data_IF_292530923427
#
_entry.id   IF_292530923427
#
_cell.length_a   1.000
_cell.length_b   1.000
_cell.length_c   1.000
_cell.angle_alpha   90.00
_cell.angle_beta   90.00
_cell.angle_gamma   90.00
#
_symmetry.space_group_name_H-M   'P 1'
#
loop_
_entity.id
_entity.type
_entity.pdbx_description
1 polymer ?
#
# COMPACT_ATOMS: atom_id res chain seq x y z
N UNK A 1 13.13 20.00 7.40
CA UNK A 1 14.77 20.42 7.08
C UNK A 1 15.29 19.10 6.49
N UNK A 2 14.81 18.20 6.46
CA UNK A 2 15.55 16.70 5.58
C UNK A 2 14.90 16.18 4.07
N UNK A 3 13.93 17.04 4.13
CA UNK A 3 13.36 17.00 2.50
C UNK A 3 13.51 18.17 1.67
N UNK A 4 14.34 19.28 1.87
CA UNK A 4 14.21 20.54 1.06
C UNK A 4 15.42 20.09 0.17
N UNK A 5 16.18 19.09 0.74
CA UNK A 5 18.00 19.07 0.08
C UNK A 5 17.92 17.68 -1.06
N UNK A 6 16.87 17.38 -1.51
CA UNK A 6 16.27 16.40 -2.88
C UNK A 6 16.96 17.06 -4.14
N UNK A 7 15.44 18.38 -3.88
CA UNK A 7 15.41 19.58 -5.06
C UNK A 7 16.57 19.95 -5.52
N UNK A 8 18.11 20.18 -4.74
CA UNK A 8 19.25 20.43 -4.72
C UNK A 8 20.48 19.64 -5.49
N UNK A 9 19.99 18.35 -5.78
CA UNK A 9 20.98 17.64 -6.36
C UNK A 9 20.66 17.28 -7.61
N UNK A 10 19.28 17.26 -7.86
CA UNK A 10 18.53 17.01 -9.38
C UNK A 10 17.69 17.66 -9.91
N UNK A 11 17.71 18.93 -10.66
CA UNK A 11 16.61 19.67 -11.17
C UNK A 11 15.23 18.59 -11.49
N UNK A 12 15.46 17.33 -12.19
CA UNK A 12 14.71 16.46 -12.72
C UNK A 12 14.04 15.88 -11.71
N UNK A 13 14.09 15.95 -10.14
CA UNK A 13 13.42 15.59 -9.31
C UNK A 13 12.85 16.92 -8.73
N UNK A 14 11.36 16.14 -8.15
CA UNK A 14 10.39 17.42 -7.55
C UNK A 14 10.06 16.31 -6.79
N UNK A 15 10.13 17.73 -5.96
CA UNK A 15 9.24 17.08 -4.59
C UNK A 15 7.54 18.17 -4.82
N UNK A 16 6.62 17.45 -4.61
CA UNK A 16 5.30 17.40 -4.83
C UNK A 16 5.16 17.53 -3.18
N UNK A 17 4.43 18.90 -3.22
CA UNK A 17 3.87 19.19 -1.67
C UNK A 17 2.28 18.20 -1.03
N UNK A 18 1.73 18.37 -0.25
CA UNK A 18 0.52 17.56 -0.28
C UNK A 18 -0.74 17.98 -1.78
N UNK A 19 -0.96 17.35 -1.75
CA UNK A 19 -2.18 17.26 -3.08
C UNK A 19 -3.68 16.64 -3.00
N UNK A 20 -4.47 17.31 -3.83
CA UNK A 20 -5.57 17.18 -3.93
C UNK A 20 -5.96 14.75 -4.22
N UNK A 21 -6.95 14.60 -3.97
CA UNK A 21 -7.04 13.43 -4.33
C UNK A 21 -7.10 12.74 -5.91
N UNK A 22 -7.76 14.15 -6.75
CA UNK A 22 -7.54 13.71 -7.93
C UNK A 22 -6.30 14.12 -8.09
N UNK A 23 -5.62 15.17 -7.86
CA UNK A 23 -4.08 15.37 -8.82
C UNK A 23 -3.12 13.94 -8.00
N UNK A 24 -3.58 13.38 -6.81
CA UNK A 24 -3.00 12.16 -6.92
C UNK A 24 -3.16 10.73 -7.76
N UNK A 25 -4.57 10.80 -7.83
CA UNK A 25 -5.00 10.04 -9.00
C UNK A 25 -4.53 10.48 -10.45
N UNK A 26 -4.23 11.68 -10.58
CA UNK A 26 -3.74 11.85 -11.73
C UNK A 26 -2.50 11.32 -11.90
N UNK A 27 -1.55 11.65 -11.02
CA UNK A 27 -0.16 11.16 -11.40
C UNK A 27 0.09 9.50 -10.94
N UNK A 28 -0.37 9.22 -10.18
CA UNK A 28 -0.58 7.47 -10.48
C UNK A 28 -0.91 7.11 -11.75
N UNK A 29 -2.39 7.61 -12.65
CA UNK A 29 -2.11 7.05 -13.81
C UNK A 29 -1.68 7.11 -14.44
N UNK A 30 -0.84 8.65 -14.95
CA UNK A 30 0.26 9.29 -16.07
C UNK A 30 1.42 9.20 -15.15
N UNK A 31 1.71 8.59 -14.25
CA UNK A 31 3.29 8.20 -14.21
C UNK A 31 3.86 7.07 -15.09
N UNK A 32 5.01 7.08 -15.52
CA UNK A 32 5.32 5.97 -16.55
C UNK A 32 5.69 4.47 -15.21
N UNK A 33 6.36 4.68 -14.30
CA UNK A 33 6.49 3.54 -13.34
C UNK A 33 6.36 4.42 -12.01
N UNK A 34 5.87 3.39 -11.03
CA UNK A 34 5.94 3.80 -9.85
C UNK A 34 6.75 2.77 -8.62
N UNK A 35 7.63 3.34 -8.18
CA UNK A 35 8.51 3.02 -7.03
C UNK A 35 8.06 2.70 -5.94
N UNK A 36 8.22 1.87 -4.89
CA UNK A 36 8.26 1.61 -3.68
C UNK A 36 8.86 0.81 -3.07
N UNK A 37 10.41 1.36 -2.66
CA UNK A 37 11.39 0.05 -2.39
C UNK A 37 10.91 0.71 -0.58
N UNK A 38 10.13 0.52 0.20
CA UNK A 38 10.03 0.42 1.78
C UNK A 38 10.90 -1.02 2.02
N UNK A 39 11.31 -0.73 3.44
CA UNK A 39 11.97 -1.60 4.25
C UNK A 39 11.01 -2.41 4.96
N UNK A 40 9.81 -1.78 5.15
CA UNK A 40 8.65 -2.94 5.73
C UNK A 40 7.44 -1.77 5.73
N UNK A 41 6.13 -2.87 5.69
CA UNK A 41 5.04 -2.33 5.24
C UNK A 41 3.92 -2.85 6.02
N UNK A 42 2.63 -2.35 6.54
CA UNK A 42 1.88 -3.22 6.95
C UNK A 42 1.04 -3.61 5.58
N UNK A 43 1.31 -2.68 4.92
CA UNK A 43 -0.53 -2.89 3.41
C UNK A 43 0.49 -2.13 2.11
N UNK A 44 1.11 -1.19 2.25
CA UNK A 44 1.32 0.01 1.47
C UNK A 44 0.10 0.05 0.23
N UNK A 45 -0.63 1.18 0.97
CA UNK A 45 -1.83 1.13 0.47
C UNK A 45 -1.28 2.33 -1.44
N UNK A 46 -0.23 3.35 -1.15
CA UNK A 46 0.03 3.61 -2.31
C UNK A 46 0.25 2.98 -3.81
N UNK A 47 0.95 1.24 -3.33
CA UNK A 47 1.40 0.80 -4.03
C UNK A 47 0.09 -0.25 -5.22
N UNK A 48 -0.51 -0.70 -4.23
CA UNK A 48 -2.16 -1.16 -4.60
C UNK A 48 -3.19 -0.19 -5.18
N UNK A 49 -2.31 1.26 -5.04
CA UNK A 49 -3.55 2.04 -5.68
C UNK A 49 -2.78 2.59 -7.13
N UNK A 50 -1.15 2.29 -7.74
CA UNK A 50 -0.86 2.73 -8.37
C UNK A 50 -0.85 1.52 -9.39
N UNK A 51 -0.95 0.37 -8.98
CA UNK A 51 -1.38 -0.78 -9.46
C UNK A 51 -2.79 -0.84 -9.99
N UNK A 52 -3.64 -0.51 -9.26
CA UNK A 52 -4.99 -0.68 -9.61
C UNK A 52 -5.30 0.50 -10.47
N UNK A 53 -4.15 1.34 -10.80
CA UNK A 53 -4.63 2.34 -11.88
C UNK A 53 -3.79 1.93 -13.16
N UNK A 54 -3.05 0.39 -13.43
CA UNK A 54 -2.54 -0.05 -14.60
C UNK A 54 -0.84 0.67 -14.38
N UNK A 55 -0.46 1.21 -13.41
CA UNK A 55 1.24 2.04 -13.95
C UNK A 55 1.99 0.67 -13.57
N UNK A 56 2.85 0.53 -14.19
CA UNK A 56 3.97 -0.31 -14.03
C UNK A 56 4.59 -0.26 -12.17
N UNK A 57 4.87 -1.34 -11.60
CA UNK A 57 5.12 -0.97 -9.62
C UNK A 57 6.62 -1.82 -9.44
N UNK A 58 7.34 -0.85 -9.29
CA UNK A 58 8.36 -1.56 -8.75
C UNK A 58 8.43 -2.02 -7.26
N UNK A 59 8.56 -2.82 -6.42
CA UNK A 59 8.60 -2.24 -4.98
C UNK A 59 9.31 -3.87 -4.62
N UNK A 60 9.68 -3.51 -3.16
CA UNK A 60 10.35 -4.53 -2.33
C UNK A 60 9.74 -5.81 -1.60
N UNK A 61 10.94 -6.71 -2.76
CA UNK A 61 9.95 -7.84 -2.04
C UNK A 61 9.38 -8.55 -1.09
N UNK A 62 9.06 -7.53 -0.07
CA UNK A 62 8.96 -8.05 1.49
C UNK A 62 7.45 -7.80 2.51
N UNK A 63 7.85 -7.82 3.25
CA UNK A 63 6.13 -7.29 4.40
C UNK A 63 4.51 -7.70 3.51
N UNK A 64 3.49 -7.12 4.22
CA UNK A 64 2.89 -6.95 3.93
C UNK A 64 1.91 -6.56 2.56
N UNK A 65 2.72 -5.83 1.91
CA UNK A 65 2.25 -5.72 0.13
C UNK A 65 2.53 -6.84 -0.59
N UNK A 66 3.18 -8.13 -0.19
CA UNK A 66 3.26 -9.49 -0.47
C UNK A 66 1.82 -9.86 -1.19
N UNK A 67 1.13 -9.40 0.30
CA UNK A 67 -0.91 -10.13 -0.16
C UNK A 67 -1.29 -10.22 -1.28
N UNK A 68 -1.16 -8.75 -2.02
CA UNK A 68 -1.15 -8.44 -3.51
C UNK A 68 -0.63 -7.90 -4.35
N UNK A 69 0.78 -8.04 -4.04
CA UNK A 69 1.84 -8.03 -5.04
C UNK A 69 2.90 -9.66 -5.37
N UNK A 70 2.64 -9.78 -5.08
CA UNK A 70 3.19 -11.44 -5.02
C UNK A 70 2.62 -11.93 -6.63
N UNK A 71 3.54 -12.68 -7.12
CA UNK A 71 3.22 -12.82 -8.60
C UNK A 71 2.73 -11.31 -9.94
N UNK A 72 2.48 -10.41 -9.26
CA UNK A 72 2.31 -9.05 -9.53
C UNK A 72 3.62 -8.02 -9.87
N UNK A 73 3.40 -7.13 -10.74
CA UNK A 73 4.33 -5.70 -9.82
C UNK A 73 5.80 -6.40 -10.72
N UNK A 74 6.42 -6.09 -10.30
CA UNK A 74 8.00 -6.28 -10.37
C UNK A 74 8.72 -5.79 -9.15
N UNK A 75 8.97 -6.79 -8.46
CA UNK A 75 9.78 -7.24 -7.70
C UNK A 75 11.31 -7.03 -7.59
N UNK A 76 11.95 -6.29 -6.19
CA UNK A 76 13.15 -6.47 -5.88
C UNK A 76 13.53 -7.10 -4.91
N UNK A 77 14.23 -7.71 -5.24
CA UNK A 77 15.36 -8.83 -4.12
C UNK A 77 15.61 -7.86 -2.75
N UNK A 78 15.54 -8.99 -2.25
CA UNK A 78 15.87 -8.26 -0.13
C UNK A 78 17.64 -8.77 -0.22
N UNK A 79 18.07 -7.81 -0.33
CA UNK A 79 19.24 -8.36 0.29
C UNK A 79 19.88 -8.88 1.67
N UNK A 80 19.17 -8.15 2.46
CA UNK A 80 19.39 -8.51 4.09
C UNK A 80 17.84 -8.43 4.79
N UNK A 81 18.04 -9.11 5.99
CA UNK A 81 17.15 -8.66 6.74
C UNK A 81 17.90 -8.34 8.30
N UNK A 82 17.14 -7.08 8.70
CA UNK A 82 17.99 -6.77 9.72
C UNK A 82 17.45 -6.35 11.11
N UNK A 83 17.95 -6.47 12.06
CA UNK A 83 16.76 -6.31 13.69
C UNK A 83 16.59 -4.46 13.48
N UNK A 84 15.09 -4.60 13.68
CA UNK A 84 14.70 -3.22 13.61
C UNK A 84 15.85 -2.59 15.31
N UNK A 85 16.64 -1.36 15.05
CA UNK A 85 16.25 -1.21 16.54
C UNK A 85 15.80 -0.14 16.37
N UNK A 86 15.19 1.06 18.02
CA UNK A 86 15.07 1.95 18.12
C UNK A 86 15.46 3.40 17.86
N UNK A 87 16.59 3.03 17.77
CA UNK A 87 17.41 4.26 16.68
C UNK A 87 17.20 4.78 15.27
N UNK A 88 16.96 3.67 14.51
CA UNK A 88 15.98 3.97 13.33
C UNK A 88 14.71 4.26 12.80
N UNK A 89 13.88 4.52 14.17
CA UNK A 89 12.62 5.18 13.90
C UNK A 89 12.25 6.28 14.84
N UNK A 90 13.40 6.79 15.55
CA UNK A 90 13.13 8.20 16.17
C UNK A 90 11.84 8.32 17.02
N UNK A 91 11.72 8.37 18.13
CA UNK A 91 10.69 8.39 19.25
C UNK A 91 9.73 6.97 19.81
N UNK A 92 10.12 5.85 19.13
CA UNK A 92 9.59 5.28 19.29
C UNK A 92 10.20 4.24 20.24
N UNK A 93 10.08 4.35 21.73
CA UNK A 93 10.88 3.53 22.64
C UNK A 93 9.67 2.33 22.68
N UNK A 94 9.29 1.29 22.16
CA UNK A 94 9.18 -0.33 22.12
C UNK A 94 10.71 -0.68 22.12
N UNK A 95 11.26 -1.27 23.14
CA UNK A 95 12.33 -1.37 23.62
C UNK A 95 12.04 -2.87 23.91
N UNK A 96 10.77 -3.56 23.77
CA UNK A 96 10.42 -4.73 23.99
C UNK A 96 10.12 -5.90 22.61
N UNK A 97 10.11 -5.07 21.53
CA UNK A 97 9.21 -5.88 20.34
C UNK A 97 10.75 -5.96 19.16
N UNK A 98 11.38 -7.17 19.02
CA UNK A 98 11.74 -7.36 18.25
C UNK A 98 11.13 -7.47 16.64
N UNK A 99 10.92 -6.72 15.82
CA UNK A 99 10.95 -6.70 15.14
C UNK A 99 11.83 -6.59 13.56
N UNK A 100 11.83 -7.13 11.93
CA UNK A 100 12.62 -6.93 11.67
C UNK A 100 12.43 -6.16 10.38
N UNK A 101 13.69 -5.92 9.75
CA UNK A 101 13.31 -4.67 8.18
C UNK A 101 14.16 -5.37 7.54
N UNK A 102 13.67 -5.08 5.66
CA UNK A 102 14.50 -5.53 4.98
C UNK A 102 14.90 -4.35 3.91
N UNK A 103 16.47 -4.81 3.80
CA UNK A 103 17.20 -4.00 3.12
C UNK A 103 16.65 -4.40 1.34
N UNK A 104 16.33 -3.76 0.85
CA UNK A 104 16.25 -3.77 -1.00
C UNK A 104 17.67 -3.94 -1.47
N UNK A 105 17.55 -4.67 -2.45
CA UNK A 105 18.57 -5.30 -2.80
C UNK A 105 19.19 -3.70 -4.23
N UNK A 106 19.64 -2.82 -4.10
CA UNK A 106 19.75 -1.56 -4.92
C UNK A 106 20.53 -1.59 -5.86
N UNK A 107 21.29 -2.71 -6.10
CA UNK A 107 21.65 -3.21 -7.45
C UNK A 107 20.84 -3.70 -8.10
N UNK A 108 19.63 -4.81 -7.62
CA UNK A 108 19.04 -5.55 -8.38
C UNK A 108 17.97 -4.15 -9.23
N UNK A 109 17.91 -3.13 -7.76
CA UNK A 109 16.61 -2.13 -8.26
C UNK A 109 17.04 -1.35 -9.42
N UNK A 110 18.66 -0.90 -9.74
CA UNK A 110 18.79 -0.22 -10.72
C UNK A 110 19.00 -0.91 -12.09
N UNK A 111 18.78 -2.55 -12.34
CA UNK A 111 19.10 -3.73 -13.10
C UNK A 111 17.32 -3.49 -13.66
N UNK A 112 16.45 -3.71 -12.34
CA UNK A 112 14.86 -3.91 -12.77
C UNK A 112 14.65 -2.53 -13.74
N UNK A 113 14.94 -1.46 -12.91
CA UNK A 113 14.80 -0.22 -13.64
C UNK A 113 15.03 0.48 -14.86
N UNK A 114 16.04 -0.11 -15.60
CA UNK A 114 16.60 0.03 -16.71
C UNK A 114 15.84 -1.34 -17.68
N UNK A 115 15.55 -2.34 -16.90
CA UNK A 115 14.75 -3.28 -17.76
C UNK A 115 13.43 -2.54 -18.30
N UNK A 116 13.29 -1.99 -16.91
CA UNK A 116 11.59 -1.79 -16.99
C UNK A 116 11.22 -0.55 -18.11
N UNK A 117 12.38 0.33 -18.09
CA UNK A 117 12.50 1.53 -19.29
C UNK A 117 13.12 0.96 -20.77
N UNK A 118 14.07 -0.40 -20.54
CA UNK A 118 14.37 -0.95 -22.11
C UNK A 118 12.41 -1.75 -22.65
N UNK A 119 12.12 -2.03 -21.74
CA UNK A 119 11.00 -3.16 -22.23
C UNK A 119 9.64 -2.83 -21.62
N UNK A 120 9.19 -0.75 -21.89
CA UNK A 120 8.33 -0.50 -20.81
C UNK A 120 7.16 -0.93 -21.48
N UNK A 121 7.05 -1.17 -22.86
CA UNK A 121 5.56 -1.57 -23.18
C UNK A 121 5.22 -2.86 -23.05
N UNK A 122 5.94 -3.84 -22.74
CA UNK A 122 5.76 -5.06 -22.11
C UNK A 122 5.29 -4.91 -20.76
N UNK A 123 5.61 -3.98 -19.96
CA UNK A 123 5.63 -3.69 -18.17
C UNK A 123 4.10 -3.10 -18.42
N UNK A 124 3.82 -2.48 -19.21
CA UNK A 124 2.60 -1.88 -19.15
C UNK A 124 1.41 -2.22 -19.71
N UNK A 125 1.16 -3.08 -20.87
CA UNK A 125 0.59 -4.11 -20.73
C UNK A 125 0.47 -5.46 -19.69
N UNK A 126 1.35 -5.79 -19.28
CA UNK A 126 1.06 -6.82 -18.29
C UNK A 126 0.11 -5.88 -16.65
N UNK A 127 0.66 -4.43 -16.74
CA UNK A 127 0.39 -3.97 -15.94
C UNK A 127 -1.08 -3.84 -15.68
N UNK A 128 -1.71 -3.61 -16.84
CA UNK A 128 -3.09 -3.31 -17.45
C UNK A 128 -3.87 -4.23 -17.01
N UNK A 129 -3.17 -5.44 -17.55
CA UNK A 129 -3.85 -6.79 -17.35
C UNK A 129 -4.11 -7.03 -15.62
N UNK A 130 -3.38 -6.49 -14.78
CA UNK A 130 -3.60 -6.50 -13.45
C UNK A 130 -4.28 -6.25 -12.89
N UNK A 131 -4.12 -4.71 -13.07
CA UNK A 131 -5.11 -3.63 -12.46
C UNK A 131 -6.71 -4.04 -13.08
N UNK A 132 -7.14 -5.04 -13.37
CA UNK A 132 -7.94 -5.09 -13.59
C UNK A 132 -8.74 -6.48 -12.44
N UNK A 133 -7.48 -7.62 -12.23
CA UNK A 133 -7.63 -8.66 -11.17
C UNK A 133 -7.48 -8.00 -9.60
N UNK A 134 -7.15 -7.13 -9.62
CA UNK A 134 -6.76 -6.13 -8.53
C UNK A 134 -7.43 -5.29 -7.54
N UNK A 135 -8.50 -4.55 -8.91
CA UNK A 135 -9.57 -3.75 -8.41
C UNK A 135 -10.58 -5.04 -8.44
N UNK A 136 -10.99 -6.22 -8.84
CA UNK A 136 -12.13 -7.35 -8.70
C UNK A 136 -11.91 -8.13 -7.12
N UNK A 137 -10.39 -7.43 -6.69
CA UNK A 137 -10.71 -9.01 -5.65
C UNK A 137 -9.91 -7.46 -4.30
N UNK A 138 -9.95 -6.51 -4.68
CA UNK A 138 -9.18 -5.60 -3.41
C UNK A 138 -9.96 -4.50 -3.54
N UNK A 139 -11.89 -4.71 -3.70
CA UNK A 139 -12.51 -3.73 -3.76
C UNK A 139 -13.10 -3.24 -2.36
N UNK A 140 -13.70 -2.41 -1.49
CA UNK A 140 -14.30 -1.98 -0.70
C UNK A 140 -15.40 -2.78 -0.20
N UNK A 141 -16.13 -3.34 -1.35
CA UNK A 141 -17.10 -3.77 -1.31
C UNK A 141 -17.24 -5.38 -0.72
N UNK A 142 -16.29 -6.29 -1.44
CA UNK A 142 -15.24 -7.35 -1.18
C UNK A 142 -15.29 -7.30 -0.08
N UNK A 143 -14.63 -6.45 0.72
CA UNK A 143 -13.18 -6.68 2.04
C UNK A 143 -14.67 -6.05 2.85
N UNK A 144 -15.86 -5.96 2.45
CA UNK A 144 -16.81 -5.04 3.30
C UNK A 144 -17.25 -6.56 3.63
N UNK A 145 -17.59 -7.55 2.32
CA UNK A 145 -18.31 -8.96 2.89
C UNK A 145 -17.41 -9.80 3.56
N UNK A 146 -16.43 -9.63 3.46
CA UNK A 146 -15.51 -10.63 4.54
C UNK A 146 -15.61 -10.67 5.61
N UNK A 147 -15.44 -9.07 6.19
CA UNK A 147 -15.73 -8.57 7.23
C UNK A 147 -16.87 -9.34 7.92
N UNK A 148 -18.17 -8.73 6.82
CA UNK A 148 -19.03 -9.40 7.75
C UNK A 148 -19.10 -10.71 7.97
N UNK A 149 -18.69 -11.42 6.87
CA UNK A 149 -18.89 -13.04 7.46
C UNK A 149 -17.76 -13.27 8.33
N UNK A 150 -16.96 -12.86 9.06
CA UNK A 150 -15.50 -13.27 9.54
C UNK A 150 -16.62 -13.19 10.72
N UNK A 151 -17.09 -11.99 11.43
CA UNK A 151 -17.55 -11.70 12.07
C UNK A 151 -18.99 -12.19 12.60
N UNK A 152 -19.70 -13.00 11.29
CA UNK A 152 -20.60 -13.57 11.55
C UNK A 152 -20.35 -14.99 12.00
N UNK A 153 -19.85 -15.51 11.55
CA UNK A 153 -18.66 -16.88 11.82
C UNK A 153 -18.17 -16.83 13.09
N UNK A 154 -17.84 -15.89 13.80
CA UNK A 154 -16.93 -15.51 14.88
C UNK A 154 -18.01 -15.91 15.71
N UNK A 155 -19.39 -14.95 15.92
CA UNK A 155 -20.49 -14.59 16.62
C UNK A 155 -20.91 -15.94 16.63
N UNK A 156 -21.03 -17.00 15.49
CA UNK A 156 -22.07 -18.17 15.52
C UNK A 156 -21.12 -19.27 16.24
N UNK A 157 -20.18 -19.03 16.28
CA UNK A 157 -19.38 -19.73 17.44
C UNK A 157 -19.56 -19.59 18.81
N UNK A 158 -19.50 -18.29 19.33
CA UNK A 158 -19.56 -17.74 20.55
C UNK A 158 -21.64 -16.77 20.66
N UNK A 159 -22.09 -17.88 20.71
CA UNK A 159 -23.40 -17.74 21.19
C UNK A 159 -23.54 -16.28 22.36
N UNK A 160 -23.43 -16.64 23.41
CA UNK A 160 -23.20 -15.79 24.23
C UNK A 160 -23.13 -14.42 24.24
N UNK A 161 -22.36 -13.97 22.99
CA UNK A 161 -21.64 -12.67 22.83
C UNK A 161 -23.15 -12.06 21.79
N UNK A 162 -24.16 -13.04 21.65
CA UNK A 162 -25.10 -12.46 21.00
C UNK A 162 -26.34 -12.07 22.09
N UNK A 163 -26.04 -11.46 22.67
CA UNK A 163 -27.03 -10.80 23.92
C UNK A 163 -27.89 -9.96 22.67
N UNK A 164 -29.14 -9.42 22.89
CA UNK A 164 -29.69 -8.66 21.90
C UNK A 164 -29.65 -7.33 22.67
N UNK A 165 -28.98 -6.39 21.86
CA UNK A 165 -28.44 -4.92 22.07
C UNK A 165 -30.22 -4.57 22.84
N UNK A 166 -30.23 -4.34 23.86
CA UNK A 166 -31.77 -3.39 24.12
C UNK A 166 -31.92 -2.19 23.93
N UNK A 167 -32.64 -2.68 23.06
CA UNK A 167 -33.12 -1.25 21.97
C UNK A 167 -32.85 0.40 22.22
N UNK A 168 -33.20 0.30 23.72
CA UNK A 168 -33.11 1.77 24.58
C UNK A 168 -31.83 2.37 24.57
N UNK A 169 -30.79 1.63 24.37
CA UNK A 169 -28.97 2.12 24.78
C UNK A 169 -28.14 2.70 23.23
N UNK A 170 -28.77 2.59 22.00
CA UNK A 170 -27.90 3.32 21.10
C UNK A 170 -29.13 4.28 20.53
N UNK A 171 -28.43 5.57 20.81
CA UNK A 171 -29.14 6.89 20.51
C UNK A 171 -27.74 6.92 19.45
N UNK A 172 -27.53 6.12 18.27
CA UNK A 172 -26.67 6.48 17.16
C UNK A 172 -27.62 7.68 16.13
N UNK A 173 -27.51 9.47 17.34
CA UNK A 173 -27.60 10.22 15.94
C UNK A 173 -26.48 9.98 14.87
N UNK A 174 -27.40 9.66 13.54
CA UNK A 174 -26.40 10.15 12.53
C UNK A 174 -26.37 11.35 12.27
N UNK A 175 -24.68 11.91 12.66
CA UNK A 175 -24.28 13.16 12.69
C UNK A 175 -24.63 13.04 10.39
N UNK A 176 -25.48 13.86 10.03
CA UNK A 176 -25.30 14.30 8.56
C UNK A 176 -24.43 14.81 8.38
N UNK A 177 -23.56 14.04 7.71
CA UNK A 177 -21.98 14.92 6.94
C UNK A 177 -22.88 14.79 5.52
N UNK A 178 -22.31 15.78 4.71
CA UNK A 178 -22.56 15.80 3.62
C UNK A 178 -21.68 15.05 2.97
N UNK A 179 -23.38 15.30 1.84
CA UNK A 179 -23.84 13.70 0.50
C UNK A 179 -22.28 13.82 0.22
N UNK A 180 -21.43 13.20 -0.30
CA UNK A 180 -20.40 13.23 -1.71
C UNK A 180 -21.31 12.75 -3.00
N UNK A 181 -21.41 13.30 -3.21
CA UNK A 181 -22.01 13.17 -4.66
C UNK A 181 -20.65 12.26 -5.33
N UNK A 182 -20.73 11.29 -6.13
CA UNK A 182 -19.57 10.63 -6.98
C UNK A 182 -20.20 10.62 -8.51
#
# INVERSE_FOLDING_TARGET
ERLENYSLIDDRIKQLSFTSREDYIKYLKTGHVFLSCARSEGWNLPLIEAMSCGTPSIYSNCSGQLEFAEGRGIPVRIDSEKAANTNDYGRYTMSDLPGNYYEPDFNHLSEVMRDVYVNYKTYKEKSLKESIEIREQFNWDKVADIGLDTINDFLSRKPWLNRPVRENQINISYIDGPKVEI
#
